data_IF_871516865728
#
_entry.id   IF_871516865728
#
_cell.length_a   1.000
_cell.length_b   1.000
_cell.length_c   1.000
_cell.angle_alpha   90.00
_cell.angle_beta   90.00
_cell.angle_gamma   90.00
#
_symmetry.space_group_name_H-M   'P 1'
#
loop_
_entity.id
_entity.type
_entity.pdbx_description
1 polymer ?
#
# COMPACT_ATOMS: atom_id res chain seq x y z
N UNK A 1 -8.78 -9.43 -16.18
CA UNK A 1 -8.05 -8.51 -16.99
C UNK A 1 -7.30 -7.31 -16.85
N UNK A 2 -7.58 -6.76 -15.59
CA UNK A 2 -6.51 -5.65 -15.21
C UNK A 2 -5.30 -5.72 -14.52
N UNK A 3 -4.92 -7.31 -13.78
CA UNK A 3 -4.17 -7.99 -13.29
C UNK A 3 -3.33 -8.15 -14.32
N UNK A 4 -3.73 -9.13 -15.62
CA UNK A 4 -3.23 -9.56 -16.97
C UNK A 4 -2.56 -8.96 -17.95
N UNK A 5 -2.74 -7.18 -17.55
CA UNK A 5 -2.61 -6.28 -18.26
C UNK A 5 -1.28 -5.62 -17.27
N UNK A 6 -1.30 -5.68 -15.76
CA UNK A 6 -0.05 -5.15 -15.11
C UNK A 6 0.75 -5.92 -15.39
N UNK A 7 0.79 -7.68 -15.19
CA UNK A 7 1.65 -8.83 -15.06
C UNK A 7 2.54 -8.42 -16.51
N UNK A 8 2.03 -7.96 -17.84
CA UNK A 8 2.04 -7.65 -18.95
C UNK A 8 3.17 -6.83 -18.60
N UNK A 9 2.99 -5.76 -18.20
CA UNK A 9 3.65 -4.63 -18.57
C UNK A 9 4.58 -4.56 -17.41
N UNK A 10 4.62 -5.29 -16.21
CA UNK A 10 5.86 -5.26 -15.85
C UNK A 10 6.96 -6.60 -15.92
N UNK A 11 6.51 -7.57 -17.11
CA UNK A 11 7.51 -8.66 -17.38
C UNK A 11 8.27 -7.78 -18.58
N UNK A 12 7.20 -7.12 -19.59
CA UNK A 12 7.50 -6.22 -20.72
C UNK A 12 8.71 -5.13 -20.05
N UNK A 13 8.26 -4.48 -19.39
CA UNK A 13 8.94 -3.33 -18.72
C UNK A 13 9.86 -3.50 -18.20
N UNK A 14 10.68 -5.01 -17.53
CA UNK A 14 11.56 -5.47 -16.95
C UNK A 14 12.29 -6.24 -17.83
N UNK A 15 11.80 -6.48 -18.69
CA UNK A 15 12.86 -7.40 -20.18
C UNK A 15 13.81 -5.79 -20.76
N UNK A 16 12.84 -4.38 -20.87
CA UNK A 16 13.20 -3.37 -21.44
C UNK A 16 14.80 -2.82 -20.70
N UNK A 17 14.58 -2.92 -19.18
CA UNK A 17 15.76 -2.77 -18.48
C UNK A 17 16.68 -3.69 -18.46
N UNK A 18 15.97 -4.80 -18.47
CA UNK A 18 17.66 -5.83 -18.47
C UNK A 18 18.09 -5.40 -20.45
N UNK A 19 17.86 -4.85 -21.48
CA UNK A 19 18.56 -4.63 -22.31
C UNK A 19 19.33 -3.52 -22.43
N UNK A 20 19.41 -2.98 -20.87
CA UNK A 20 20.36 -2.29 -20.63
C UNK A 20 20.60 -0.70 -22.02
N UNK A 21 19.53 -0.02 -22.21
CA UNK A 21 18.95 1.05 -23.42
C UNK A 21 19.35 2.21 -22.91
N UNK A 22 19.90 3.11 -23.46
CA UNK A 22 19.96 4.60 -22.83
C UNK A 22 18.42 5.32 -22.42
N UNK A 23 17.43 4.18 -22.32
CA UNK A 23 16.14 4.97 -21.84
C UNK A 23 16.02 3.89 -20.73
N UNK A 24 17.00 3.40 -19.96
CA UNK A 24 17.07 2.72 -18.75
C UNK A 24 16.10 3.23 -17.61
N UNK A 25 16.52 4.32 -17.17
CA UNK A 25 16.27 5.61 -16.28
C UNK A 25 14.40 5.78 -16.12
N UNK A 26 13.96 5.79 -17.31
CA UNK A 26 12.83 5.66 -17.90
C UNK A 26 11.76 4.22 -17.47
N UNK A 27 12.18 3.45 -17.69
CA UNK A 27 11.94 2.33 -17.46
C UNK A 27 12.13 1.74 -15.85
N UNK A 28 13.11 2.26 -15.24
CA UNK A 28 13.13 2.06 -13.96
C UNK A 28 11.94 2.96 -13.40
N UNK A 29 11.90 4.30 -13.30
CA UNK A 29 10.86 4.94 -12.76
C UNK A 29 9.23 4.09 -13.13
N UNK A 30 8.80 3.72 -14.64
CA UNK A 30 8.13 3.47 -15.09
C UNK A 30 7.62 1.49 -14.09
N UNK A 31 8.71 1.05 -13.55
CA UNK A 31 8.58 -0.03 -13.04
C UNK A 31 8.60 -0.08 -12.08
N UNK A 32 8.81 1.05 -10.91
CA UNK A 32 8.69 1.56 -9.85
C UNK A 32 6.57 2.14 -9.54
N UNK A 33 6.37 2.36 -10.54
CA UNK A 33 5.13 2.54 -10.01
C UNK A 33 4.44 1.50 -10.35
N UNK A 34 4.73 0.19 -11.16
CA UNK A 34 4.08 -0.62 -11.71
C UNK A 34 4.10 -1.56 -10.19
N UNK A 35 5.14 -1.61 -10.04
CA UNK A 35 5.28 -1.96 -8.81
C UNK A 35 4.92 -2.04 -6.98
N UNK A 36 4.74 -0.61 -6.79
CA UNK A 36 4.22 -0.11 -6.00
C UNK A 36 2.59 -0.08 -5.83
N UNK A 37 1.83 -0.23 -7.46
CA UNK A 37 0.97 -0.22 -7.66
C UNK A 37 0.20 -2.09 -7.47
N UNK A 38 1.35 -2.76 -6.89
CA UNK A 38 0.76 -3.94 -6.77
C UNK A 38 0.20 -3.71 -4.99
N UNK A 39 0.38 -2.78 -4.23
CA UNK A 39 -0.48 -2.84 -2.77
C UNK A 39 -1.94 -2.77 -3.42
N UNK A 40 -2.23 -2.11 -4.28
CA UNK A 40 -3.82 -2.51 -4.41
C UNK A 40 -4.77 -3.88 -4.42
N UNK A 41 -3.89 -4.74 -4.95
CA UNK A 41 -4.05 -6.04 -5.05
C UNK A 41 -3.90 -6.73 -3.63
N UNK A 42 -2.54 -6.51 -3.30
CA UNK A 42 -2.61 -6.66 -2.08
C UNK A 42 -3.35 -6.88 -0.71
N UNK A 43 -4.14 -5.52 -0.84
CA UNK A 43 -5.15 -4.98 -0.35
C UNK A 43 -6.40 -5.40 -0.21
N UNK A 44 -6.78 -5.71 -1.55
CA UNK A 44 -8.07 -6.18 -2.10
C UNK A 44 -8.13 -8.09 -2.08
N UNK A 45 -6.70 -8.20 -1.99
CA UNK A 45 -6.86 -9.78 -1.62
C UNK A 45 -7.01 -10.39 -0.19
N UNK A 46 -7.02 -9.01 0.42
CA UNK A 46 -6.81 -9.66 2.25
C UNK A 46 -8.36 -9.13 2.73
N UNK A 47 -8.86 -8.86 1.81
CA UNK A 47 -10.96 -8.72 2.12
C UNK A 47 -10.89 -10.16 1.36
N UNK A 48 -10.54 -11.03 0.95
CA UNK A 48 -11.14 -12.24 -0.30
C UNK A 48 -12.17 -11.60 -1.44
N UNK A 49 -11.44 -9.86 -1.53
CA UNK A 49 -13.01 -9.78 -2.94
C UNK A 49 -12.44 -9.67 -4.35
N UNK A 50 -10.91 -9.64 -4.73
CA UNK A 50 -10.54 -9.95 -5.79
C UNK A 50 -10.75 -11.14 -6.50
N UNK A 51 -11.01 -11.91 -6.47
CA UNK A 51 -11.16 -13.25 -6.81
C UNK A 51 -12.38 -14.46 -6.47
N UNK A 52 -12.87 -14.40 -7.20
CA UNK A 52 -13.93 -15.73 -6.12
C UNK A 52 -13.22 -16.95 -5.58
N UNK A 53 -11.78 -17.59 -6.11
CA UNK A 53 -11.48 -18.34 -5.41
C UNK A 53 -10.44 -17.93 -4.21
N UNK A 54 -10.60 -18.20 -2.97
CA UNK A 54 -9.75 -18.33 -1.76
C UNK A 54 -8.05 -18.51 -2.06
N UNK A 55 -8.18 -19.50 -2.77
CA UNK A 55 -6.41 -19.96 -3.29
C UNK A 55 -6.22 -18.48 -4.07
N UNK A 56 -6.68 -18.20 -5.31
CA UNK A 56 -6.26 -16.84 -6.17
C UNK A 56 -6.05 -15.76 -5.29
N UNK A 57 -7.09 -15.12 -4.39
CA UNK A 57 -6.75 -14.46 -3.12
C UNK A 57 -5.14 -14.41 -2.30
N UNK A 58 -5.28 -15.93 -1.84
CA UNK A 58 -3.91 -16.16 -0.83
C UNK A 58 -2.76 -16.55 -1.90
N UNK A 59 -2.72 -16.12 -3.09
CA UNK A 59 -1.58 -16.81 -3.74
C UNK A 59 -1.45 -15.45 -4.67
N UNK A 60 -1.68 -14.25 -4.95
CA UNK A 60 -1.77 -12.94 -5.68
C UNK A 60 -1.26 -12.19 -4.35
N UNK A 61 -1.94 -12.21 -2.94
CA UNK A 61 -1.64 -11.82 -2.15
C UNK A 61 -0.23 -11.97 -1.36
N UNK A 62 0.20 -13.41 -1.22
CA UNK A 62 1.46 -13.75 -0.99
C UNK A 62 2.84 -13.22 -1.64
N UNK A 63 2.51 -13.06 -3.55
CA UNK A 63 3.03 -12.75 -4.33
C UNK A 63 3.32 -11.13 -3.93
N UNK A 64 2.31 -10.17 -4.29
CA UNK A 64 2.16 -9.01 -4.01
C UNK A 64 3.03 -8.48 -2.03
N UNK A 65 2.30 -9.30 -1.58
CA UNK A 65 3.30 -8.77 -0.17
C UNK A 65 4.47 -9.28 -0.01
N UNK A 66 5.12 -10.24 -0.64
CA UNK A 66 6.92 -10.83 -1.23
C UNK A 66 7.34 -9.31 -1.71
N UNK A 67 6.90 -9.02 -2.62
CA UNK A 67 7.23 -7.64 -3.54
C UNK A 67 7.41 -6.85 -2.48
N UNK A 68 6.59 -6.05 -1.96
CA UNK A 68 6.17 -4.89 -0.72
C UNK A 68 6.90 -5.39 0.45
N UNK A 69 8.13 -6.40 0.75
CA UNK A 69 8.45 -6.62 2.12
C UNK A 69 7.30 -6.96 3.27
N UNK A 70 6.30 -7.24 2.44
CA UNK A 70 5.10 -7.68 3.65
C UNK A 70 4.71 -8.75 3.46
N UNK A 71 4.64 -9.54 4.60
CA UNK A 71 4.33 -10.47 4.87
C UNK A 71 2.39 -11.25 4.57
N UNK A 72 1.89 -11.44 4.05
CA UNK A 72 0.47 -11.60 3.12
C UNK A 72 -0.30 -11.89 4.13
N UNK A 73 -0.17 -12.59 5.75
CA UNK A 73 -0.58 -12.82 6.76
C UNK A 73 -0.92 -12.01 7.42
N UNK A 74 0.52 -11.14 7.66
CA UNK A 74 0.77 -9.88 8.98
C UNK A 74 -0.04 -8.92 8.18
N UNK A 75 -0.10 -7.93 7.18
CA UNK A 75 -0.70 -7.42 7.02
C UNK A 75 -1.90 -7.77 6.36
N UNK A 76 -2.68 -8.82 6.33
CA UNK A 76 -3.94 -9.29 6.19
C UNK A 76 -4.82 -8.74 8.26
N UNK A 77 -3.70 -9.26 8.90
CA UNK A 77 -4.67 -9.22 10.70
C UNK A 77 -3.96 -7.21 10.99
N UNK A 78 -2.94 -6.40 10.45
CA UNK A 78 -3.07 -5.17 10.64
C UNK A 78 -4.40 -4.65 9.59
N UNK A 79 -4.35 -4.89 8.68
CA UNK A 79 -5.34 -4.44 7.56
C UNK A 79 -7.06 -4.65 8.25
N UNK A 80 -7.17 -5.71 8.68
CA UNK A 80 -8.61 -6.10 9.27
C UNK A 80 -8.09 -5.76 10.42
N UNK A 81 -7.43 -5.07 11.34
CA UNK A 81 -7.61 -4.35 12.54
C UNK A 81 -7.94 -2.71 12.19
N UNK A 82 -7.02 -2.25 11.20
CA UNK A 82 -7.03 -0.88 10.98
C UNK A 82 -8.87 -0.90 10.31
N UNK A 83 -9.44 -1.49 9.24
CA UNK A 83 -10.93 -1.63 9.44
C UNK A 83 -11.90 -2.05 10.41
N UNK A 84 -11.19 -1.84 11.29
CA UNK A 84 -11.96 -2.43 12.82
C UNK A 84 -12.07 -1.02 13.80
N UNK A 85 -11.01 -0.47 13.99
CA UNK A 85 -10.73 0.52 14.71
C UNK A 85 -10.47 1.40 13.83
N UNK A 86 -10.40 1.90 12.00
CA UNK A 86 -10.34 3.25 11.47
C UNK A 86 -10.21 4.42 12.55
N UNK A 87 -9.06 5.64 12.42
CA UNK A 87 -8.30 6.52 13.35
C UNK A 87 -9.03 6.66 14.54
N UNK A 88 -9.34 5.35 15.38
CA UNK A 88 -9.00 4.94 16.87
C UNK A 88 -7.44 5.39 17.57
N UNK A 89 -7.55 6.76 17.81
CA UNK A 89 -5.72 6.40 18.36
C UNK A 89 -5.16 5.86 18.77
N UNK A 90 -5.96 4.72 19.76
CA UNK A 90 -5.21 3.52 20.54
C UNK A 90 -5.43 2.42 20.02
N UNK A 91 -5.85 1.92 19.14
CA UNK A 91 -6.45 0.60 18.44
C UNK A 91 -5.71 0.85 17.08
N UNK A 92 -5.73 1.63 16.22
CA UNK A 92 -5.64 1.24 14.98
C UNK A 92 -4.07 1.28 14.66
N UNK A 93 -3.57 0.38 13.96
CA UNK A 93 -2.35 0.38 13.99
C UNK A 93 -1.33 1.10 12.90
N UNK A 94 -2.73 2.11 12.01
CA UNK A 94 -2.20 2.62 10.87
C UNK A 94 -1.73 4.05 11.81
N UNK A 95 -2.40 4.76 12.40
CA UNK A 95 -2.16 5.91 13.33
C UNK A 95 -0.81 5.61 14.52
N UNK A 96 -0.04 4.33 14.42
CA UNK A 96 1.06 3.88 14.86
C UNK A 96 2.20 5.55 14.53
N UNK A 97 1.85 4.82 13.33
CA UNK A 97 3.45 6.69 12.33
C UNK A 97 2.29 8.10 12.75
N UNK A 98 3.09 8.74 13.00
CA UNK A 98 2.34 10.07 13.62
C UNK A 98 2.23 10.63 12.24
N UNK A 99 0.56 11.49 11.77
CA UNK A 99 1.03 12.33 10.64
C UNK A 99 2.19 13.38 10.25
N UNK A 100 2.22 13.71 9.39
CA UNK A 100 3.55 14.98 9.15
C UNK A 100 2.72 16.13 9.79
N UNK A 101 3.04 17.06 10.52
CA UNK A 101 3.11 18.35 11.29
C UNK A 101 4.04 19.11 10.79
N UNK A 102 4.98 18.88 9.81
CA UNK A 102 5.60 19.87 9.38
C UNK A 102 6.18 19.69 8.16
N UNK A 103 6.78 20.81 6.99
CA UNK A 103 7.01 20.27 5.84
C UNK A 103 8.27 18.91 6.05
N UNK A 104 9.05 19.14 6.77
CA UNK A 104 10.51 18.16 6.59
C UNK A 104 9.56 16.78 7.12
N UNK A 105 8.82 16.79 7.76
CA UNK A 105 8.29 15.24 8.29
C UNK A 105 7.03 14.73 6.97
N UNK A 106 6.82 15.92 6.84
CA UNK A 106 5.84 15.74 5.51
C UNK A 106 6.59 14.69 4.15
N UNK A 107 8.03 15.51 3.79
CA UNK A 107 8.82 15.38 2.96
C UNK A 107 9.07 14.07 3.70
N UNK A 108 10.04 13.34 4.37
CA UNK A 108 10.25 12.25 5.17
C UNK A 108 8.97 11.10 5.09
N UNK A 109 7.81 11.27 5.21
CA UNK A 109 6.94 10.34 5.23
C UNK A 109 7.16 10.20 3.68
N UNK A 110 7.12 11.20 2.66
CA UNK A 110 6.77 11.18 1.07
C UNK A 110 7.81 10.34 0.45
N UNK A 111 9.40 10.49 1.32
CA UNK A 111 10.12 9.63 0.44
C UNK A 111 10.08 8.17 0.77
N UNK A 112 9.53 7.85 1.79
CA UNK A 112 9.32 6.59 2.10
C UNK A 112 10.33 6.02 2.83
N UNK A 113 11.26 6.41 3.35
CA UNK A 113 12.45 6.18 3.91
C UNK A 113 11.72 5.55 5.43
N UNK A 114 11.52 5.94 6.39
CA UNK A 114 10.62 5.53 7.30
C UNK A 114 10.17 4.13 6.52
N UNK A 115 9.25 4.08 5.87
CA UNK A 115 8.37 2.90 5.55
C UNK A 115 9.48 2.02 5.36
N UNK A 116 10.71 1.61 4.75
CA UNK A 116 11.23 1.02 4.45
C UNK A 116 11.99 0.48 5.39
N UNK A 117 12.13 1.27 6.54
CA UNK A 117 13.10 0.88 8.05
C UNK A 117 12.01 -0.01 8.69
N UNK A 118 10.51 0.12 8.89
CA UNK A 118 9.98 0.04 9.69
C UNK A 118 9.36 -1.49 8.97
N UNK A 119 9.29 -1.83 7.62
CA UNK A 119 9.27 -2.97 7.19
C UNK A 119 10.24 -3.95 7.12
N UNK A 120 11.89 -3.49 6.90
CA UNK A 120 12.89 -4.04 7.47
C UNK A 120 12.95 -4.35 8.94
N UNK A 121 12.68 -3.78 9.86
CA UNK A 121 12.56 -3.92 11.34
C UNK A 121 11.51 -4.92 11.66
N UNK A 122 9.99 -4.72 11.18
CA UNK A 122 9.16 -5.60 11.54
C UNK A 122 9.50 -7.31 10.64
N UNK A 123 9.87 -7.22 9.72
CA UNK A 123 10.47 -8.48 9.34
C UNK A 123 11.00 -9.36 9.84
N UNK A 124 12.61 -8.69 10.33
CA UNK A 124 13.64 -9.48 11.06
C UNK A 124 12.71 -9.87 12.71
N UNK A 125 12.35 -8.69 13.26
CA UNK A 125 11.35 -9.10 14.45
C UNK A 125 10.45 -10.39 14.41
N UNK A 126 9.66 -10.16 13.29
CA UNK A 126 8.85 -11.46 13.11
C UNK A 126 9.81 -12.62 12.80
N UNK A 127 10.94 -12.19 11.73
CA UNK A 127 11.76 -13.92 11.60
C UNK A 127 12.09 -14.48 12.86
N UNK A 128 12.64 -13.55 13.68
CA UNK A 128 13.22 -14.24 15.03
C UNK A 128 11.94 -14.92 15.91
N UNK A 129 10.84 -14.81 15.45
CA UNK A 129 9.56 -15.08 16.43
C UNK A 129 8.63 -14.14 16.97
N UNK A 130 9.78 -12.90 17.09
CA UNK A 130 8.97 -11.93 17.91
C UNK A 130 7.52 -11.53 17.16
N UNK A 131 6.26 -12.06 17.28
CA UNK A 131 5.06 -11.62 16.65
C UNK A 131 3.97 -11.54 17.79
N UNK A 132 4.61 -10.25 18.99
CA UNK A 132 3.39 -9.57 19.86
C UNK A 132 2.69 -8.64 19.43
N UNK A 133 1.96 -8.03 18.29
CA UNK A 133 1.47 -7.42 17.91
C UNK A 133 -0.20 -7.61 18.30
N UNK A 134 -0.25 -6.72 19.41
CA UNK A 134 -1.71 -6.82 20.00
C UNK A 134 -3.11 -7.19 18.74
N UNK A 135 -2.86 -6.60 17.45
CA UNK A 135 -3.76 -6.94 16.20
C UNK A 135 -3.46 -8.26 15.72
N UNK A 136 -2.45 -9.24 15.98
CA UNK A 136 -2.05 -10.56 15.39
C UNK A 136 -2.91 -11.49 16.12
N UNK A 137 -3.96 -11.98 15.33
CA UNK A 137 -4.56 -13.19 16.52
C UNK A 137 -3.88 -14.31 16.38
N UNK A 138 -3.35 -14.90 18.05
CA UNK A 138 -2.78 -16.25 18.43
C UNK A 138 -3.33 -17.09 17.60
N UNK A 139 -4.29 -17.28 16.88
CA UNK A 139 -4.02 -18.93 15.92
C UNK A 139 -3.14 -18.34 14.34
N UNK A 140 -2.99 -17.14 14.00
CA UNK A 140 -2.24 -16.82 13.16
C UNK A 140 -0.66 -16.73 13.65
N UNK A 141 -0.31 -16.65 14.95
CA UNK A 141 1.26 -16.28 15.43
C UNK A 141 2.27 -16.87 14.60
N UNK A 142 1.91 -18.59 14.20
CA UNK A 142 3.00 -19.79 14.24
C UNK A 142 2.73 -19.04 12.88
N UNK A 143 1.69 -18.58 11.65
CA UNK A 143 1.23 -19.14 10.13
C UNK A 143 2.41 -17.55 9.83
N UNK A 144 2.44 -16.56 10.64
CA UNK A 144 3.06 -15.51 10.49
C UNK A 144 4.49 -15.34 10.48
N UNK A 145 4.55 -15.94 11.44
CA UNK A 145 6.60 -16.56 11.47
C UNK A 145 6.83 -17.21 10.61
N UNK A 146 6.29 -18.15 10.44
CA UNK A 146 6.65 -19.20 9.03
C UNK A 146 6.53 -18.81 8.02
N UNK A 147 5.93 -17.99 8.05
CA UNK A 147 5.53 -16.82 5.77
C UNK A 147 7.19 -16.26 5.93
N UNK A 148 7.51 -15.76 6.94
CA UNK A 148 8.39 -14.81 6.77
C UNK A 148 9.54 -15.53 6.54
N UNK A 149 9.87 -16.71 7.68
CA UNK A 149 10.95 -17.33 7.44
C UNK A 149 11.02 -18.44 5.69
N UNK A 150 9.84 -18.58 5.15
CA UNK A 150 10.03 -18.74 3.72
C UNK A 150 10.05 -18.01 2.74
N UNK A 151 9.56 -16.36 3.33
CA UNK A 151 9.85 -15.30 2.64
C UNK A 151 11.44 -15.06 2.67
N UNK A 152 12.11 -15.23 3.93
CA UNK A 152 13.62 -14.84 3.88
C UNK A 152 13.92 -16.09 3.10
N UNK A 153 13.99 -17.14 2.95
CA UNK A 153 15.13 -18.17 2.42
C UNK A 153 14.51 -17.89 0.74
N UNK A 154 13.21 -17.83 0.28
CA UNK A 154 13.25 -16.97 -1.17
C UNK A 154 13.82 -15.75 -1.31
N UNK A 155 14.07 -15.01 -0.35
CA UNK A 155 14.82 -13.40 -0.61
C UNK A 155 16.43 -14.37 -0.94
N UNK A 156 16.81 -14.98 0.16
CA UNK A 156 18.19 -15.11 0.33
C UNK A 156 18.48 -16.43 -1.45
N UNK A 157 17.29 -16.86 -1.44
CA UNK A 157 17.69 -18.08 -2.63
C UNK A 157 17.66 -16.80 -4.28
N UNK A 158 16.89 -15.69 -4.04
CA UNK A 158 17.06 -15.06 -5.25
C UNK A 158 18.44 -14.10 -5.32
N UNK A 159 18.64 -13.69 -4.00
CA UNK A 159 19.86 -12.96 -4.01
C UNK A 159 21.33 -13.75 -4.73
N UNK A 160 21.40 -14.85 -4.26
CA UNK A 160 22.12 -15.99 -4.33
C UNK A 160 22.48 -15.94 -5.85
N UNK A 161 20.93 -16.37 -6.56
CA UNK A 161 20.86 -16.26 -8.18
C UNK A 161 21.40 -15.04 -8.82
N UNK A 162 21.08 -14.31 -8.29
CA UNK A 162 21.83 -12.61 -8.48
C UNK A 162 22.72 -12.86 -8.45
N UNK A 163 23.27 -13.03 -7.47
CA UNK A 163 25.13 -12.91 -7.22
C UNK A 163 26.00 -13.95 -8.21
N UNK A 164 25.78 -14.93 -8.24
CA UNK A 164 26.21 -16.24 -8.97
C UNK A 164 25.44 -16.00 -10.56
N UNK A 165 24.99 -15.12 -11.29
CA UNK A 165 24.58 -14.96 -12.19
C UNK A 165 25.40 -13.29 -13.10
N UNK A 166 26.23 -12.61 -11.90
CA UNK A 166 26.78 -11.66 -11.95
C UNK A 166 26.05 -10.63 -12.58
N UNK A 167 24.20 -10.55 -12.65
CA UNK A 167 23.62 -9.92 -12.93
C UNK A 167 22.71 -8.74 -12.20
N UNK A 168 22.55 -7.56 -12.47
CA UNK A 168 22.01 -6.91 -11.29
C UNK A 168 20.40 -6.47 -11.55
N UNK A 169 20.16 -7.55 -11.95
CA UNK A 169 19.13 -8.00 -12.35
C UNK A 169 17.90 -7.26 -11.36
N UNK A 170 17.65 -7.99 -10.22
CA UNK A 170 16.93 -7.90 -8.82
C UNK A 170 17.47 -6.57 -8.31
N UNK A 171 18.32 -6.02 -8.45
CA UNK A 171 18.43 -4.75 -7.96
C UNK A 171 17.79 -3.27 -9.09
N UNK A 172 18.26 -3.65 -10.10
CA UNK A 172 17.22 -2.90 -11.09
C UNK A 172 16.23 -2.88 -11.78
N UNK A 173 15.37 -3.72 -11.63
CA UNK A 173 13.61 -4.26 -12.28
C UNK A 173 12.63 -4.53 -10.77
N UNK A 174 13.87 -4.71 -9.33
CA UNK A 174 13.03 -4.51 -8.38
C UNK A 174 13.13 -3.47 -7.49
N UNK A 175 15.02 -3.58 -6.39
CA UNK A 175 15.03 -2.91 -5.41
C UNK A 175 15.04 -1.30 -5.74
N UNK A 176 15.80 -0.84 -6.82
CA UNK A 176 16.07 0.40 -6.86
C UNK A 176 14.23 1.01 -7.43
N UNK A 177 13.41 0.43 -8.48
CA UNK A 177 12.07 0.85 -8.75
C UNK A 177 11.08 0.69 -7.33
N UNK A 178 11.09 -0.04 -5.97
CA UNK A 178 10.34 -0.27 -4.89
C UNK A 178 10.67 1.25 -4.41
N UNK A 179 11.95 0.86 -4.42
CA UNK A 179 12.29 2.74 -3.78
C UNK A 179 11.64 3.80 -4.49
N UNK A 180 11.80 4.30 -5.56
CA UNK A 180 11.43 5.12 -6.48
C UNK A 180 9.84 5.29 -6.39
N UNK A 181 9.73 4.41 -6.51
CA UNK A 181 7.66 4.17 -6.28
C UNK A 181 7.24 4.81 -5.48
N UNK A 182 8.12 4.48 -3.82
CA UNK A 182 7.50 4.51 -2.57
C UNK A 182 6.38 6.12 -2.80
N UNK A 183 7.36 6.92 -3.39
CA UNK A 183 6.61 9.16 -3.16
C UNK A 183 5.17 8.16 -3.83
N UNK A 184 4.93 7.66 -5.29
CA UNK A 184 3.53 7.67 -5.62
C UNK A 184 2.30 6.70 -4.47
N UNK A 185 2.84 5.73 -3.59
CA UNK A 185 2.26 4.90 -2.75
C UNK A 185 1.71 5.91 -1.85
N UNK A 186 2.65 6.74 -1.13
CA UNK A 186 2.91 7.36 0.21
C UNK A 186 1.51 8.60 -0.45
N UNK A 187 2.08 9.32 -1.14
CA UNK A 187 1.27 10.02 -1.64
C UNK A 187 -0.37 10.15 -1.66
N UNK A 188 -0.56 8.38 -2.10
CA UNK A 188 -1.64 8.12 -2.65
C UNK A 188 -2.33 8.07 -1.30
N UNK A 189 -1.49 7.03 -0.25
CA UNK A 189 -2.77 6.23 1.28
C UNK A 189 -2.54 7.68 2.05
N UNK A 190 -1.69 8.31 1.97
CA UNK A 190 -2.01 9.84 2.90
C UNK A 190 -3.29 10.55 2.74
N UNK A 191 -3.81 10.51 1.34
CA UNK A 191 -5.50 11.07 0.76
C UNK A 191 -6.21 10.18 1.40
N UNK A 192 -5.91 9.20 1.73
CA UNK A 192 -7.22 8.22 2.28
C UNK A 192 -8.05 8.68 3.65
N UNK A 193 -7.28 8.95 4.53
CA UNK A 193 -7.61 9.14 6.26
C UNK A 193 -7.09 10.19 6.51
N UNK A 194 -6.07 11.36 5.63
CA UNK A 194 -5.67 12.97 6.00
C UNK A 194 -6.64 13.68 6.47
N UNK A 195 -6.86 14.06 7.29
CA UNK A 195 -8.00 15.51 8.07
C UNK A 195 -9.19 14.97 7.86
N UNK A 196 -9.77 13.39 7.90
CA UNK A 196 -10.25 12.97 8.62
C UNK A 196 -10.76 12.81 9.68
N UNK A 197 -11.97 12.81 10.30
CA UNK A 197 -12.47 12.55 11.75
C UNK A 197 -12.15 11.60 12.26
N UNK A 198 -11.60 11.73 13.77
CA UNK A 198 -11.47 10.52 14.63
C UNK A 198 -12.88 10.35 15.01
N UNK A 199 -13.44 9.12 14.32
CA UNK A 199 -14.60 8.55 14.71
C UNK A 199 -15.16 7.53 14.13
N UNK A 200 -15.75 6.46 15.09
CA UNK A 200 -16.06 5.15 14.09
C UNK A 200 -16.72 4.82 12.83
N UNK A 201 -17.31 6.38 12.39
CA UNK A 201 -18.13 6.29 11.30
C UNK A 201 -17.59 6.36 10.03
N UNK A 202 -17.29 5.40 9.19
CA UNK A 202 -16.53 5.04 8.34
C UNK A 202 -16.80 5.79 7.03
N UNK A 203 -17.96 6.75 6.53
CA UNK A 203 -17.75 7.68 6.01
C UNK A 203 -17.61 9.17 6.40
N UNK A 204 -17.19 9.15 7.60
CA UNK A 204 -16.81 10.23 7.99
C UNK A 204 -15.22 10.20 8.21
N UNK A 205 -14.48 9.12 8.63
CA UNK A 205 -13.20 8.94 9.00
C UNK A 205 -12.19 8.39 7.79
N UNK A 206 -12.97 8.67 6.61
CA UNK A 206 -12.06 8.11 5.12
C UNK A 206 -12.12 9.32 4.39
N UNK A 207 -11.94 8.95 3.21
CA UNK A 207 -11.77 10.01 2.14
C UNK A 207 -12.17 9.16 0.66
N UNK A 208 -13.26 9.98 0.32
CA UNK A 208 -13.32 9.65 -1.44
C UNK A 208 -12.68 10.89 -2.30
N UNK A 209 -11.39 10.62 -2.74
CA UNK A 209 -10.36 11.25 -3.96
C UNK A 209 -10.88 11.09 -5.52
N UNK A 210 -11.67 12.25 -6.17
CA UNK A 210 -12.06 12.15 -7.89
C UNK A 210 -10.39 12.24 -8.19
N UNK A 211 -10.50 11.58 -9.37
CA UNK A 211 -8.91 11.00 -10.39
C UNK A 211 -9.55 10.39 -11.53
N UNK A 212 -8.83 10.33 -12.70
CA UNK A 212 -8.77 10.23 -13.82
C UNK A 212 -8.61 8.45 -13.79
N UNK A 213 -8.85 8.25 -15.11
CA UNK A 213 -8.84 6.30 -15.33
C UNK A 213 -7.60 6.12 -15.07
N UNK A 214 -6.76 6.87 -15.64
CA UNK A 214 -5.23 6.15 -15.18
C UNK A 214 -4.72 5.58 -13.90
N UNK A 215 -5.07 7.04 -13.15
CA UNK A 215 -5.00 6.42 -11.82
C UNK A 215 -5.97 4.96 -10.90
N UNK A 216 -7.40 5.56 -11.41
CA UNK A 216 -7.87 4.40 -11.06
C UNK A 216 -7.25 3.17 -11.19
N UNK A 217 -6.63 2.95 -12.82
CA UNK A 217 -6.67 1.61 -13.19
C UNK A 217 -5.40 1.40 -12.10
N UNK A 218 -4.22 2.04 -11.42
CA UNK A 218 -2.96 1.97 -10.89
C UNK A 218 -3.01 1.44 -9.39
N UNK A 219 -4.59 2.20 -9.28
CA UNK A 219 -4.91 1.86 -7.57
C UNK A 219 -6.11 0.91 -7.22
N UNK A 220 -6.69 0.47 -8.36
CA UNK A 220 -7.62 -0.66 -8.54
C UNK A 220 -8.92 0.31 -7.88
N UNK A 221 -9.19 1.51 -8.09
CA UNK A 221 -10.38 2.05 -7.48
C UNK A 221 -10.51 2.47 -6.02
N UNK A 222 -9.52 1.84 -5.60
CA UNK A 222 -9.19 2.51 -3.98
C UNK A 222 -9.26 4.14 -4.08
N UNK A 223 -9.21 4.85 -4.75
CA UNK A 223 -9.34 6.72 -5.05
C UNK A 223 -10.90 6.64 -3.76
N UNK A 224 -11.98 5.71 -3.76
CA UNK A 224 -13.22 5.17 -3.45
C UNK A 224 -13.21 4.96 -1.92
N UNK A 225 -12.51 5.36 -0.71
CA UNK A 225 -11.78 4.68 -0.24
C UNK A 225 -12.82 4.69 1.07
N UNK A 226 -13.61 5.93 1.11
CA UNK A 226 -14.80 5.96 2.11
C UNK A 226 -15.65 4.79 1.89
N UNK A 227 -15.81 4.44 0.85
CA UNK A 227 -16.78 3.63 0.22
C UNK A 227 -16.28 2.58 0.41
N UNK A 228 -15.03 1.79 0.32
CA UNK A 228 -14.37 0.64 0.88
C UNK A 228 -14.49 0.66 2.40
N UNK A 229 -14.02 1.67 2.94
CA UNK A 229 -14.49 0.93 4.45
C UNK A 229 -15.87 0.73 4.64
N UNK A 230 -16.97 1.85 4.01
CA UNK A 230 -18.22 1.66 4.60
C UNK A 230 -18.34 0.23 4.76
N UNK A 231 -18.56 -0.57 3.49
CA UNK A 231 -18.49 -2.00 2.53
C UNK A 231 -17.31 -2.70 2.29
N UNK A 232 -16.18 -3.19 3.17
CA UNK A 232 -15.21 -3.65 2.62
C UNK A 232 -15.56 -5.05 1.81
N UNK A 233 -16.45 -5.75 1.65
CA UNK A 233 -17.38 -7.14 0.94
C UNK A 233 -17.42 -6.48 -0.55
N UNK A 234 -17.19 -5.15 -0.81
CA UNK A 234 -17.43 -4.62 -2.15
C UNK A 234 -16.21 -4.69 -2.78
N UNK A 235 -16.36 -5.48 -3.93
CA UNK A 235 -15.06 -6.05 -4.51
C UNK A 235 -14.68 -4.18 -5.48
N UNK A 236 -13.82 -3.84 -5.81
CA UNK A 236 -13.31 -2.95 -6.22
C UNK A 236 -13.80 -2.24 -7.26
N UNK A 237 -14.06 -3.23 -8.32
CA UNK A 237 -14.65 -3.24 -9.81
C UNK A 237 -15.99 -2.64 -9.85
N UNK A 238 -16.77 -2.80 -8.54
CA UNK A 238 -17.97 -2.09 -8.12
C UNK A 238 -18.23 -0.64 -6.95
N UNK A 239 -16.87 -0.48 -6.47
CA UNK A 239 -16.65 1.18 -5.79
C UNK A 239 -17.92 2.17 -6.66
N UNK A 240 -17.24 2.41 -7.72
CA UNK A 240 -17.45 3.52 -8.58
C UNK A 240 -19.02 3.47 -8.70
N UNK A 241 -19.65 1.95 -8.37
CA UNK A 241 -21.38 2.40 -8.89
C UNK A 241 -21.58 2.28 -7.38
N UNK A 242 -21.23 1.50 -6.81
CA UNK A 242 -21.65 2.20 -4.89
C UNK A 242 -21.48 3.57 -4.42
N UNK A 243 -19.95 3.78 -4.90
CA UNK A 243 -19.69 5.74 -4.93
C UNK A 243 -21.35 6.16 -5.20
N UNK A 244 -22.05 6.01 -5.87
CA UNK A 244 -23.30 7.16 -6.77
C UNK A 244 -24.55 6.53 -5.76
N UNK A 245 -24.72 5.76 -5.06
CA UNK A 245 -25.59 5.39 -3.74
C UNK A 245 -24.97 5.96 -2.88
N UNK A 246 -24.18 6.19 -2.64
CA UNK A 246 -23.74 7.00 -1.36
C UNK A 246 -22.97 8.37 -1.19
N UNK A 247 -22.95 8.80 -2.56
CA UNK A 247 -21.86 10.08 -2.06
C UNK A 247 -22.09 10.84 -1.41
N UNK A 248 -23.60 11.60 -1.67
CA UNK A 248 -24.23 12.58 -0.98
C UNK A 248 -24.15 12.17 0.61
N UNK A 249 -23.60 11.42 1.19
CA UNK A 249 -22.90 11.03 2.36
C UNK A 249 -21.93 10.99 3.19
N UNK A 250 -21.02 10.86 2.31
CA UNK A 250 -19.64 11.07 2.41
C UNK A 250 -19.39 12.37 2.52
N UNK A 251 -18.68 12.60 3.81
CA UNK A 251 -18.09 14.01 4.42
C UNK A 251 -16.97 14.62 3.42
N UNK A 252 -16.02 13.49 3.62
CA UNK A 252 -14.48 13.86 3.25
C UNK A 252 -14.34 13.39 1.63
N UNK A 253 -15.08 14.46 0.30
CA UNK A 253 -14.71 13.86 -0.67
C UNK A 253 -13.80 15.22 -1.58
N UNK A 254 -12.84 15.02 -2.19
CA UNK A 254 -11.45 15.75 -2.97
C UNK A 254 -11.36 16.19 -4.37
N UNK A 255 -11.08 16.78 -4.97
CA UNK A 255 -11.60 17.52 -6.45
C UNK A 255 -10.29 16.34 -7.25
N UNK A 256 -8.93 16.59 -6.33
CA UNK A 256 -7.76 15.48 -6.81
C UNK A 256 -6.73 15.35 -5.60
N UNK A 257 -6.09 14.05 -5.82
CA UNK A 257 -4.72 13.85 -5.19
C UNK A 257 -3.84 16.02 -4.92
N UNK A 258 -4.05 16.54 -6.24
CA UNK A 258 -3.08 17.33 -5.88
C UNK A 258 -3.67 18.56 -5.47
N UNK A 259 -5.13 19.14 -5.60
CA UNK A 259 -5.87 19.66 -4.58
C UNK A 259 -5.74 19.03 -2.96
N UNK A 260 -6.12 17.68 -2.65
CA UNK A 260 -5.31 17.63 -1.32
C UNK A 260 -4.23 17.77 -0.77
N UNK A 261 -2.90 17.71 -1.37
CA UNK A 261 -1.55 17.67 -1.18
C UNK A 261 -1.59 19.53 -0.87
N UNK A 262 -2.03 20.23 -1.69
CA UNK A 262 -1.96 21.45 -1.94
C UNK A 262 -2.86 22.06 -0.47
N UNK A 263 -3.87 21.22 -0.02
CA UNK A 263 -4.15 22.23 1.25
C UNK A 263 -3.39 21.50 2.38
N UNK A 264 -2.92 20.15 2.04
CA UNK A 264 -2.18 19.54 3.20
C UNK A 264 -0.94 20.16 3.95
N UNK A 265 0.07 20.93 2.52
CA UNK A 265 1.18 21.48 2.95
C UNK A 265 0.72 23.23 2.81
N UNK A 266 -0.58 23.67 2.79
CA UNK A 266 -1.13 25.21 3.26
C UNK A 266 -0.69 25.01 4.56
N UNK A 267 -2.08 24.04 5.17
CA UNK A 267 -1.92 23.93 6.79
C UNK A 267 -0.42 23.72 7.25
N UNK A 268 0.49 23.01 6.89
CA UNK A 268 1.87 22.57 7.38
C UNK A 268 2.40 24.28 7.83
N UNK A 269 2.04 24.94 6.38
CA UNK A 269 3.01 25.99 6.50
C UNK A 269 2.20 27.28 7.59
N UNK A 270 0.93 27.62 7.44
CA UNK A 270 -0.13 28.24 7.95
C UNK A 270 0.53 28.22 9.26
N UNK A 271 0.36 26.78 9.73
CA UNK A 271 -0.01 26.24 11.52
C UNK A 271 -1.47 26.49 12.03
N UNK A 272 -2.42 26.54 10.75
CA UNK A 272 -3.93 26.69 11.22
C UNK A 272 -4.61 25.40 10.96
N UNK A 273 -4.66 25.52 12.56
CA UNK A 273 -5.92 23.96 12.04
C UNK A 273 -5.19 22.16 12.19
N UNK A 274 -4.40 22.45 13.38
CA UNK A 274 -3.58 21.21 13.19
C UNK A 274 -4.70 19.97 14.36
N UNK A 275 -5.45 20.39 14.26
CA UNK A 275 -6.48 19.64 15.26
C UNK A 275 -6.60 18.01 15.45
N UNK A 276 -6.16 17.40 14.59
CA UNK A 276 -6.86 16.24 14.08
C UNK A 276 -5.21 15.50 14.95
N UNK A 277 -4.43 15.79 15.71
CA UNK A 277 -3.04 15.65 16.55
C UNK A 277 -3.87 14.80 18.06
#
# INVERSE_FOLDING_TARGET
RQMCIRDRLLICNGYQIYLDNKYQIIFILFQGLLLVSLFAPLHECSHSTAFKSKFLNQAVMFFCGMVHLMPSIWFKEFHMEHHRHTQNPTMDPELGNERPRSIGSYLFLISGIRIWIDLVHNFFRLFVGNANQSYIRKRNIQKVILEVRILFGIYLLLFILSFNSNNPFLLYCWIIPMFLGQPFLRLFLLAEHGFCDQTTDMIKNSRTTKTNFLVRFFVWNMNYHAEHHSRPAIPFHKLQTFHKEIEHKIKFQESGYFDFHKKYLMQLITQKDLHWA
#
